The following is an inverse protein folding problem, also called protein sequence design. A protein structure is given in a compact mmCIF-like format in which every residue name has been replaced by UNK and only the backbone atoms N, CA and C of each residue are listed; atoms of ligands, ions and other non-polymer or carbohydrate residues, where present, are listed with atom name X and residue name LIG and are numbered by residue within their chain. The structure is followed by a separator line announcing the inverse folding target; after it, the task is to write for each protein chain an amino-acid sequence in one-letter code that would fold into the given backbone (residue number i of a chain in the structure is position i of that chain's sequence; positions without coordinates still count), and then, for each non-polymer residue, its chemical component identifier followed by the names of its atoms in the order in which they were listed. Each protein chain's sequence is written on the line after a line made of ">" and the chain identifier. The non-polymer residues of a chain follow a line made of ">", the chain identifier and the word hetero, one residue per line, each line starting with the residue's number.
data_IF_964529401835
#
_entry.id   IF_964529401835
#
_cell.length_a   1.000
_cell.length_b   1.000
_cell.length_c   1.000
_cell.angle_alpha   90.00
_cell.angle_beta   90.00
_cell.angle_gamma   90.00
#
_symmetry.space_group_name_H-M   'P 1'
#
loop_
_entity.id
_entity.type
_entity.pdbx_description
1 polymer ?
#
# COMPACT_ATOMS: atom_id res chain seq x y z
N UNK A 1 -0.70 -58.19 -36.91
CA UNK A 1 -0.73 -59.04 -35.25
C UNK A 1 -0.14 -58.27 -34.12
N UNK A 2 -0.96 -57.43 -33.26
CA UNK A 2 -0.32 -56.32 -32.48
C UNK A 2 1.05 -55.77 -32.39
N UNK A 3 0.24 -54.30 -32.65
CA UNK A 3 -0.22 -53.28 -31.31
C UNK A 3 0.31 -53.78 -30.02
N UNK A 4 1.43 -53.66 -29.97
CA UNK A 4 2.12 -52.41 -28.16
C UNK A 4 2.61 -51.86 -28.64
N UNK A 5 2.49 -50.44 -28.67
CA UNK A 5 2.30 -49.73 -27.57
C UNK A 5 3.01 -49.86 -26.18
N UNK A 6 4.27 -49.21 -26.30
CA UNK A 6 4.97 -49.43 -25.48
C UNK A 6 4.19 -47.65 -24.65
N UNK A 7 3.21 -47.52 -24.68
CA UNK A 7 2.65 -46.28 -23.32
C UNK A 7 3.21 -46.55 -22.44
N UNK A 8 4.28 -45.43 -22.08
CA UNK A 8 5.68 -45.67 -21.30
C UNK A 8 3.94 -44.74 -20.25
N UNK A 9 3.78 -45.35 -19.27
CA UNK A 9 2.45 -45.05 -18.39
C UNK A 9 4.03 -43.73 -17.48
N UNK A 10 2.95 -43.32 -17.07
CA UNK A 10 3.58 -41.89 -16.12
C UNK A 10 3.72 -42.26 -15.18
N UNK A 11 5.14 -42.39 -14.84
CA UNK A 11 5.63 -43.09 -13.62
C UNK A 11 5.17 -41.65 -12.40
N UNK A 12 4.36 -42.66 -11.56
CA UNK A 12 3.69 -41.91 -10.38
C UNK A 12 5.06 -41.43 -9.41
N UNK A 13 4.89 -40.30 -9.63
CA UNK A 13 6.02 -39.40 -8.76
C UNK A 13 5.26 -39.81 -7.78
N UNK A 14 6.52 -40.34 -6.95
CA UNK A 14 6.24 -40.87 -5.37
C UNK A 14 6.03 -39.41 -4.56
N UNK A 15 5.30 -39.52 -3.42
CA UNK A 15 4.23 -38.55 -3.05
C UNK A 15 5.74 -38.06 -2.21
N UNK A 16 7.10 -38.99 -1.84
CA UNK A 16 8.10 -38.24 -1.39
C UNK A 16 8.47 -37.20 -1.99
N UNK A 17 8.63 -37.68 -4.06
CA UNK A 17 9.24 -36.44 -4.81
C UNK A 17 8.65 -35.41 -4.74
N UNK A 18 7.62 -35.27 -4.66
CA UNK A 18 6.12 -34.45 -4.84
C UNK A 18 6.80 -32.93 -3.60
N UNK A 19 6.61 -33.65 -2.44
CA UNK A 19 7.01 -32.96 -1.02
C UNK A 19 8.33 -32.28 -1.80
N UNK A 20 9.45 -33.29 -1.76
CA UNK A 20 10.60 -32.48 -1.77
C UNK A 20 11.04 -31.35 -2.98
N UNK A 21 10.30 -31.35 -4.67
CA UNK A 21 10.34 -30.31 -5.21
C UNK A 21 9.36 -29.06 -4.64
N UNK A 22 8.51 -28.87 -3.81
CA UNK A 22 7.95 -27.91 -3.29
C UNK A 22 8.44 -27.33 -1.85
N UNK A 23 8.66 -28.08 -1.11
CA UNK A 23 9.29 -27.86 0.06
C UNK A 23 10.31 -27.25 0.01
N UNK A 24 11.61 -27.74 -0.86
CA UNK A 24 13.18 -27.16 -1.30
C UNK A 24 12.91 -25.64 -1.53
N UNK A 25 12.41 -25.36 -2.82
CA UNK A 25 12.38 -24.33 -2.68
C UNK A 25 11.55 -23.26 -2.51
N UNK A 26 10.56 -23.98 -1.41
CA UNK A 26 9.80 -22.84 -0.84
C UNK A 26 10.51 -22.19 0.88
N UNK A 27 11.09 -23.06 1.24
CA UNK A 27 12.25 -23.40 2.40
C UNK A 27 13.42 -22.39 2.19
N UNK A 28 13.91 -22.65 1.10
CA UNK A 28 14.69 -21.16 0.59
C UNK A 28 14.64 -20.25 0.25
N UNK A 29 13.30 -19.74 -0.20
CA UNK A 29 12.91 -18.32 -0.14
C UNK A 29 12.61 -18.05 1.16
N UNK A 30 12.03 -18.72 1.76
CA UNK A 30 11.88 -18.18 3.27
C UNK A 30 13.02 -18.14 3.91
N UNK A 31 14.28 -18.57 4.09
CA UNK A 31 15.17 -18.63 4.47
C UNK A 31 16.34 -17.76 4.00
N UNK A 32 15.99 -17.36 2.56
CA UNK A 32 16.88 -15.75 2.42
C UNK A 32 16.19 -14.42 2.60
N UNK A 33 14.84 -14.74 2.63
CA UNK A 33 13.96 -13.55 3.46
C UNK A 33 14.60 -13.41 4.67
N UNK A 34 14.50 -13.83 5.77
CA UNK A 34 14.63 -13.92 7.03
C UNK A 34 16.23 -13.76 7.43
N UNK A 35 17.12 -14.27 6.49
CA UNK A 35 18.79 -14.14 6.98
C UNK A 35 18.89 -12.81 6.40
N UNK A 36 19.07 -12.16 5.37
CA UNK A 36 18.87 -10.70 5.08
C UNK A 36 17.72 -9.64 5.77
N UNK A 37 16.63 -10.46 6.24
CA UNK A 37 15.25 -9.13 7.00
C UNK A 37 16.40 -9.48 8.70
N UNK A 38 16.86 -10.31 8.91
CA UNK A 38 17.26 -10.37 10.47
C UNK A 38 18.81 -9.47 10.41
N UNK A 39 19.68 -9.64 9.33
CA UNK A 39 20.62 -8.84 8.96
C UNK A 39 20.61 -7.14 9.48
N UNK A 40 19.70 -6.92 8.55
CA UNK A 40 19.17 -5.63 8.07
C UNK A 40 18.48 -4.89 9.77
N UNK A 41 18.05 -5.54 10.28
CA UNK A 41 17.63 -5.30 12.09
C UNK A 41 18.59 -5.15 13.09
N UNK A 42 19.91 -6.41 12.81
CA UNK A 42 20.58 -6.23 13.82
C UNK A 42 21.76 -4.96 13.12
N UNK A 43 21.54 -4.71 12.27
CA UNK A 43 22.76 -3.49 11.66
C UNK A 43 22.04 -1.89 11.94
N UNK A 44 20.58 -2.40 12.52
CA UNK A 44 19.98 -0.84 13.09
C UNK A 44 20.14 -0.95 13.94
N UNK A 45 20.10 -2.34 15.20
CA UNK A 45 20.32 -2.63 16.68
C UNK A 45 21.47 -2.31 17.25
N UNK A 46 22.60 -2.97 15.89
CA UNK A 46 23.80 -2.36 16.74
C UNK A 46 24.11 -0.84 16.79
N UNK A 47 23.53 -0.64 15.82
CA UNK A 47 23.59 1.49 15.60
C UNK A 47 22.96 2.29 16.72
N UNK A 48 21.68 1.54 17.25
CA UNK A 48 21.01 2.23 18.51
C UNK A 48 21.85 1.78 19.45
N UNK A 49 22.59 0.93 19.89
CA UNK A 49 23.31 0.48 20.40
C UNK A 49 24.64 1.69 21.16
N UNK A 50 25.05 2.07 19.65
CA UNK A 50 26.62 2.62 19.95
C UNK A 50 25.92 3.95 20.25
N UNK A 51 24.66 4.38 19.99
CA UNK A 51 24.25 5.84 20.23
C UNK A 51 23.99 6.21 21.66
N UNK A 52 24.58 5.04 22.53
CA UNK A 52 24.26 5.34 24.31
C UNK A 52 24.97 6.49 24.79
N UNK A 53 24.31 7.39 25.22
CA UNK A 53 25.13 8.60 26.11
C UNK A 53 24.49 7.97 27.83
N UNK A 54 25.61 8.15 28.75
CA UNK A 54 25.54 8.09 30.10
C UNK A 54 25.24 9.86 30.21
N UNK A 55 23.49 9.76 30.86
CA UNK A 55 23.19 10.90 31.51
C UNK A 55 23.65 11.77 32.62
N UNK A 56 24.30 10.32 34.05
CA UNK A 56 24.74 10.88 35.31
C UNK A 56 26.16 9.65 35.62
N UNK A 57 26.99 10.27 35.05
CA UNK A 57 28.63 10.12 35.08
C UNK A 57 29.20 10.02 36.83
N UNK A 58 28.42 10.67 37.12
CA UNK A 58 28.81 10.75 38.48
C UNK A 58 27.73 10.12 39.63
N UNK A 59 27.13 9.29 39.04
CA UNK A 59 25.83 8.75 39.98
C UNK A 59 26.31 7.45 39.99
N UNK A 60 26.01 6.88 41.62
CA UNK A 60 26.52 5.12 41.48
C UNK A 60 25.77 4.07 40.86
N UNK A 61 24.96 4.67 39.98
CA UNK A 61 24.35 4.06 38.92
C UNK A 61 23.97 4.90 38.07
N UNK A 62 24.93 4.76 37.07
CA UNK A 62 24.59 5.87 35.68
C UNK A 62 23.46 5.16 34.81
N UNK A 63 22.69 6.39 34.65
CA UNK A 63 21.88 6.38 33.55
C UNK A 63 22.12 5.85 32.16
N UNK A 64 21.43 5.94 30.91
CA UNK A 64 21.93 5.73 29.94
C UNK A 64 20.37 6.22 29.42
N UNK A 65 20.70 6.76 28.34
CA UNK A 65 19.68 7.02 26.85
C UNK A 65 20.09 6.28 25.81
N UNK A 66 19.07 6.51 24.87
CA UNK A 66 19.82 5.35 23.63
C UNK A 66 18.83 6.49 22.54
N UNK A 67 19.45 6.39 21.37
CA UNK A 67 18.50 6.87 19.95
C UNK A 67 17.01 5.83 19.50
N UNK A 68 16.17 6.18 20.53
CA UNK A 68 14.57 5.45 19.49
C UNK A 68 14.04 5.24 19.06
N UNK A 69 14.07 6.66 17.81
CA UNK A 69 13.82 6.99 17.02
C UNK A 69 14.86 6.18 15.54
N UNK A 70 15.75 5.55 15.87
CA UNK A 70 15.88 4.57 15.10
C UNK A 70 15.44 3.43 15.14
N UNK A 71 14.14 2.56 15.74
CA UNK A 71 13.84 2.00 15.77
C UNK A 71 12.81 2.17 14.55
N UNK A 72 11.93 3.31 14.25
CA UNK A 72 11.43 4.00 13.39
C UNK A 72 11.87 3.78 11.90
N UNK A 73 13.17 4.32 11.78
CA UNK A 73 13.90 4.34 10.40
C UNK A 73 14.16 3.19 10.18
N UNK A 74 14.49 1.89 10.67
CA UNK A 74 14.52 0.65 10.61
C UNK A 74 13.41 -0.15 10.20
N UNK A 75 12.07 -0.10 11.03
CA UNK A 75 11.07 -0.59 10.53
C UNK A 75 10.64 -0.45 9.23
N UNK A 76 10.70 1.04 8.95
CA UNK A 76 10.45 1.80 7.48
C UNK A 76 11.66 0.95 6.60
N UNK A 77 12.80 0.40 6.87
CA UNK A 77 13.72 -0.18 5.72
C UNK A 77 13.22 -1.81 5.73
N UNK A 78 13.04 -2.49 7.01
CA UNK A 78 12.29 -3.30 7.15
C UNK A 78 11.23 -3.37 5.83
N UNK A 79 9.86 -2.83 6.07
CA UNK A 79 9.17 -2.86 5.07
C UNK A 79 9.22 -2.91 3.64
N UNK A 80 10.44 -1.72 3.36
CA UNK A 80 11.31 -1.55 2.01
C UNK A 80 11.41 -2.96 1.62
N UNK A 81 12.53 -3.95 2.11
CA UNK A 81 13.04 -4.67 2.33
C UNK A 81 12.20 -5.92 1.87
N UNK A 82 11.01 -5.85 2.90
CA UNK A 82 9.73 -7.03 1.90
C UNK A 82 9.31 -6.59 0.49
N UNK A 83 9.05 -5.50 0.54
CA UNK A 83 8.41 -4.75 -1.03
C UNK A 83 9.52 -5.40 -2.04
N UNK A 84 10.37 -4.86 -2.16
CA UNK A 84 11.65 -5.45 -2.77
C UNK A 84 12.11 -7.04 -3.40
N UNK A 85 11.52 -7.59 -1.93
CA UNK A 85 12.10 -9.02 -1.94
C UNK A 85 10.90 -9.62 -2.78
N UNK A 86 9.60 -9.31 -2.23
CA UNK A 86 8.26 -9.84 -3.14
C UNK A 86 8.42 -9.50 -4.45
N UNK A 87 8.82 -8.03 -4.69
CA UNK A 87 9.04 -7.67 -6.22
C UNK A 87 10.09 -8.37 -6.84
N UNK A 88 11.22 -8.58 -6.34
CA UNK A 88 12.07 -9.94 -7.16
C UNK A 88 11.48 -11.14 -7.25
N UNK A 89 10.21 -11.66 -6.58
CA UNK A 89 9.89 -12.84 -6.25
C UNK A 89 8.91 -12.94 -7.72
N UNK A 90 8.03 -12.07 -8.29
CA UNK A 90 7.61 -11.34 -8.85
C UNK A 90 8.17 -11.55 -10.56
N UNK A 91 9.54 -10.50 -10.35
CA UNK A 91 10.07 -10.43 -11.73
C UNK A 91 10.57 -11.52 -11.94
N UNK A 92 11.46 -12.10 -10.77
CA UNK A 92 11.72 -14.15 -11.25
C UNK A 92 10.44 -14.75 -12.28
N UNK A 93 9.50 -14.52 -11.64
CA UNK A 93 8.25 -15.73 -11.89
C UNK A 93 7.65 -15.43 -13.87
N UNK A 94 7.63 -13.79 -13.58
CA UNK A 94 7.66 -13.38 -15.10
C UNK A 94 8.49 -13.60 -16.09
N UNK A 95 9.41 -13.64 -15.96
CA UNK A 95 10.71 -13.56 -16.92
C UNK A 95 11.30 -15.00 -17.62
N UNK A 96 11.95 -15.56 -15.84
CA UNK A 96 12.38 -17.23 -16.03
C UNK A 96 11.38 -18.02 -15.12
N UNK A 97 10.76 -18.48 -14.65
CA UNK A 97 9.96 -19.31 -13.90
C UNK A 97 8.97 -19.84 -14.50
N UNK A 98 7.60 -18.57 -15.31
CA UNK A 98 6.77 -19.01 -15.88
C UNK A 98 5.42 -19.94 -15.24
N UNK A 99 5.73 -20.17 -14.02
CA UNK A 99 5.10 -21.11 -12.90
C UNK A 99 3.31 -20.43 -12.44
N UNK A 100 2.72 -21.25 -12.40
CA UNK A 100 1.40 -21.10 -12.49
C UNK A 100 1.30 -20.69 -10.91
N UNK A 101 1.40 -21.74 -10.40
CA UNK A 101 1.71 -21.75 -8.73
C UNK A 101 2.27 -20.92 -7.97
N UNK A 102 3.72 -20.65 -8.60
CA UNK A 102 4.24 -19.65 -7.97
C UNK A 102 3.43 -18.31 -8.35
N UNK A 103 3.15 -18.27 -9.35
CA UNK A 103 1.94 -16.74 -9.25
C UNK A 103 1.41 -16.24 -8.40
N UNK A 104 0.49 -17.64 -8.29
CA UNK A 104 -0.82 -17.70 -7.12
C UNK A 104 -0.07 -17.19 -5.79
N UNK A 105 0.91 -17.80 -5.14
CA UNK A 105 1.53 -17.79 -4.24
C UNK A 105 2.39 -16.18 -3.75
N UNK A 106 2.88 -15.80 -5.24
CA UNK A 106 3.54 -14.74 -4.89
C UNK A 106 2.34 -13.35 -5.14
N UNK A 107 1.04 -13.74 -5.38
CA UNK A 107 -0.06 -12.33 -5.30
C UNK A 107 -0.49 -12.75 -4.09
N UNK A 108 -0.53 -13.88 -3.23
CA UNK A 108 -0.84 -13.96 -2.10
C UNK A 108 0.13 -13.55 -1.08
N UNK A 109 1.21 -13.44 -1.37
CA UNK A 109 2.15 -12.96 -0.52
C UNK A 109 2.76 -11.69 -0.28
N UNK A 110 2.36 -10.93 -1.78
CA UNK A 110 2.19 -9.61 -2.30
C UNK A 110 1.00 -8.38 -1.54
N UNK A 111 -0.18 -9.00 -1.67
CA UNK A 111 -1.07 -8.99 -1.01
C UNK A 111 -1.36 -8.50 0.20
N UNK A 112 -0.95 -9.72 1.20
CA UNK A 112 -0.40 -9.28 3.01
C UNK A 112 1.12 -8.71 2.66
N UNK A 113 2.09 -8.45 2.16
CA UNK A 113 2.89 -7.13 2.05
C UNK A 113 2.59 -6.22 1.41
N UNK A 114 1.85 -5.70 0.80
CA UNK A 114 0.86 -4.60 0.80
C UNK A 114 0.17 -3.88 1.96
N UNK A 115 -0.79 -5.01 2.20
CA UNK A 115 -1.46 -4.93 3.54
C UNK A 115 -0.45 -4.48 4.93
N UNK A 116 0.95 -5.05 4.81
CA UNK A 116 1.82 -4.98 6.11
C UNK A 116 2.30 -3.48 5.68
N UNK A 117 2.30 -2.73 4.52
CA UNK A 117 3.37 -1.53 4.35
C UNK A 117 1.86 -0.39 4.48
N UNK A 118 0.98 -0.55 4.41
CA UNK A 118 -0.34 0.01 4.51
C UNK A 118 -0.44 0.39 5.46
N UNK A 119 -0.36 -0.40 6.47
CA UNK A 119 -0.70 -0.61 7.68
C UNK A 119 -0.03 -0.07 9.02
N UNK A 120 1.64 -0.73 8.75
CA UNK A 120 2.53 -0.36 9.90
C UNK A 120 3.33 0.54 8.85
N UNK A 121 3.82 0.43 7.55
CA UNK A 121 4.90 0.84 6.76
C UNK A 121 4.56 2.30 6.56
N UNK A 122 3.14 3.02 6.45
CA UNK A 122 3.02 4.45 6.91
C UNK A 122 2.68 4.54 8.08
N UNK A 123 2.41 4.21 8.75
CA UNK A 123 2.21 4.27 10.26
C UNK A 123 3.67 4.69 10.68
N UNK A 124 4.90 3.95 10.80
CA UNK A 124 6.22 4.07 10.50
C UNK A 124 6.63 5.42 10.10
N UNK A 125 6.16 5.84 9.11
CA UNK A 125 6.68 7.15 8.66
C UNK A 125 6.40 7.61 8.86
N UNK A 126 4.96 8.21 9.70
CA UNK A 126 4.54 9.34 10.62
C UNK A 126 5.10 9.46 11.96
N UNK A 127 5.79 8.56 12.34
CA UNK A 127 6.33 8.30 13.58
C UNK A 127 7.66 8.85 13.33
N UNK A 128 8.57 8.74 11.96
CA UNK A 128 9.51 9.22 11.87
C UNK A 128 9.57 11.14 11.63
N UNK A 129 8.33 11.50 10.91
CA UNK A 129 7.51 12.90 10.92
C UNK A 129 8.01 13.58 12.31
N UNK A 130 6.88 12.83 13.34
CA UNK A 130 6.73 12.96 14.47
C UNK A 130 7.56 12.98 15.75
N UNK A 131 8.48 12.46 15.52
CA UNK A 131 10.50 12.37 16.14
C UNK A 131 10.85 13.70 15.51
N UNK A 132 10.77 13.73 14.35
CA UNK A 132 11.14 15.35 13.69
C UNK A 132 10.51 16.82 13.99
N UNK A 133 9.24 16.65 14.18
CA UNK A 133 8.66 17.50 14.78
C UNK A 133 8.65 18.27 16.49
N UNK A 134 8.45 16.55 17.07
CA UNK A 134 8.67 16.86 18.14
C UNK A 134 9.76 16.35 18.94
N UNK A 135 11.23 17.42 18.56
CA UNK A 135 12.01 16.90 19.32
C UNK A 135 11.92 17.05 20.71
N UNK A 136 11.88 16.19 21.46
CA UNK A 136 11.45 15.90 22.75
C UNK A 136 12.72 16.34 23.49
N UNK A 137 14.04 14.71 23.43
CA UNK A 137 14.97 14.94 23.38
C UNK A 137 15.99 15.88 23.40
N UNK A 138 16.99 15.89 24.55
CA UNK A 138 17.86 17.05 24.90
C UNK A 138 18.88 16.37 23.63
N UNK A 139 19.08 15.21 23.76
CA UNK A 139 19.81 14.18 23.01
C UNK A 139 20.23 13.94 21.34
N UNK A 140 19.04 13.64 21.24
CA UNK A 140 18.96 13.37 20.17
C UNK A 140 18.00 13.85 19.00
N UNK A 141 18.63 14.52 18.12
CA UNK A 141 17.71 15.41 17.12
C UNK A 141 17.48 14.72 15.88
N UNK A 142 16.14 14.08 15.43
CA UNK A 142 15.97 13.99 13.54
C UNK A 142 16.63 14.56 12.98
N UNK A 143 17.33 14.54 11.77
CA UNK A 143 17.71 14.96 10.89
C UNK A 143 16.18 15.52 9.71
N UNK A 144 16.77 16.04 9.16
CA UNK A 144 15.53 16.24 8.14
C UNK A 144 15.19 15.32 6.48
N UNK A 145 17.08 15.10 5.95
CA UNK A 145 17.16 13.58 6.09
C UNK A 145 16.03 12.77 5.54
N UNK A 146 15.94 12.24 7.09
CA UNK A 146 14.74 11.53 7.36
C UNK A 146 13.16 11.11 6.70
N UNK A 147 12.74 12.44 6.35
CA UNK A 147 12.02 12.58 5.81
C UNK A 147 11.49 12.14 4.32
N UNK A 148 12.89 12.14 3.41
CA UNK A 148 13.15 11.87 2.79
C UNK A 148 12.65 10.27 2.10
N UNK A 149 12.65 9.47 3.15
CA UNK A 149 12.74 8.42 3.44
C UNK A 149 11.21 7.94 2.74
N UNK A 150 10.37 8.60 3.30
CA UNK A 150 8.59 8.71 2.61
C UNK A 150 8.55 8.40 1.08
N UNK A 151 9.58 9.46 0.62
CA UNK A 151 9.40 9.23 -0.59
C UNK A 151 10.41 8.01 -1.80
N UNK A 152 11.29 7.51 -0.90
CA UNK A 152 11.85 6.33 -1.32
C UNK A 152 10.85 5.43 -1.04
N UNK A 153 10.04 5.03 -0.32
CA UNK A 153 9.59 4.07 0.52
C UNK A 153 8.09 4.50 -1.09
N UNK A 154 7.79 5.07 -1.01
CA UNK A 154 6.68 5.80 -2.32
C UNK A 154 7.19 5.56 -3.56
N UNK A 155 8.61 5.30 -4.32
CA UNK A 155 9.02 4.80 -5.45
C UNK A 155 8.95 3.32 -4.98
N UNK A 156 10.01 2.64 -4.17
CA UNK A 156 9.80 1.35 -3.94
C UNK A 156 8.67 0.74 -4.19
N UNK A 157 7.35 1.16 -3.83
CA UNK A 157 6.19 0.72 -3.53
C UNK A 157 5.58 1.10 -5.06
N UNK A 158 5.95 1.69 -6.23
CA UNK A 158 5.64 2.40 -7.30
C UNK A 158 5.86 0.87 -8.18
N UNK A 159 6.81 0.90 -8.26
CA UNK A 159 7.56 -0.59 -8.47
C UNK A 159 7.12 -1.57 -8.48
N UNK A 160 6.79 -1.98 -6.98
CA UNK A 160 6.02 -2.93 -6.27
C UNK A 160 4.73 -3.09 -6.94
N UNK A 161 4.20 -2.20 -6.81
CA UNK A 161 2.37 -1.92 -7.64
C UNK A 161 2.19 -2.39 -9.38
N UNK A 162 3.49 -1.97 -10.05
CA UNK A 162 3.72 -1.77 -11.21
C UNK A 162 4.01 -3.59 -11.32
N UNK A 163 5.11 -3.72 -11.49
CA UNK A 163 5.27 -5.45 -11.21
C UNK A 163 4.39 -6.47 -10.92
N UNK A 164 3.74 -6.25 -9.39
CA UNK A 164 2.07 -6.81 -9.69
C UNK A 164 1.38 -6.72 -10.76
N UNK A 165 0.89 -5.36 -11.35
CA UNK A 165 0.46 -5.25 -12.49
C UNK A 165 0.40 -6.13 -13.83
N UNK A 166 2.32 -5.97 -14.26
CA UNK A 166 2.33 -6.87 -14.92
C UNK A 166 2.17 -8.44 -14.71
N UNK A 167 2.42 -9.04 -13.33
CA UNK A 167 1.76 -10.22 -13.36
C UNK A 167 0.66 -10.34 -13.56
N UNK A 168 -0.36 -9.17 -13.00
CA UNK A 168 -2.25 -9.81 -13.04
C UNK A 168 -2.36 -9.81 -14.68
N UNK A 169 -1.72 -8.94 -15.08
CA UNK A 169 -1.56 -8.94 -16.59
C UNK A 169 -1.17 -10.03 -17.59
N UNK A 170 -0.46 -11.16 -16.61
CA UNK A 170 0.52 -12.08 -17.44
C UNK A 170 -0.88 -12.92 -18.37
N UNK A 171 -0.41 -13.50 -19.16
CA UNK A 171 -1.15 -14.67 -19.77
C UNK A 171 -1.55 -16.22 -18.47
N UNK A 172 -1.16 -16.32 -17.14
CA UNK A 172 -1.04 -17.03 -16.42
C UNK A 172 -2.17 -16.53 -15.69
N UNK A 173 -3.44 -15.77 -15.30
CA UNK A 173 -4.16 -14.99 -14.95
C UNK A 173 -5.29 -14.53 -16.01
N UNK A 174 -6.96 -14.66 -15.42
CA UNK A 174 -7.73 -14.57 -15.93
C UNK A 174 -7.95 -12.91 -16.21
N UNK A 175 -8.83 -12.02 -16.51
CA UNK A 175 -9.40 -10.54 -16.70
C UNK A 175 -10.16 -10.34 -15.15
N UNK A 176 -10.93 -11.32 -14.78
CA UNK A 176 -11.29 -10.93 -13.55
C UNK A 176 -9.64 -10.62 -12.30
N UNK A 177 -8.44 -10.98 -12.23
CA UNK A 177 -7.91 -10.47 -11.71
C UNK A 177 -7.06 -9.48 -11.59
N UNK A 178 -7.04 -9.08 -13.17
CA UNK A 178 -6.42 -7.70 -13.46
C UNK A 178 -7.56 -6.46 -13.16
N UNK A 179 -8.91 -6.98 -13.05
CA UNK A 179 -10.02 -5.85 -12.33
C UNK A 179 -9.88 -5.94 -11.32
N UNK A 180 -9.59 -7.01 -10.45
CA UNK A 180 -9.54 -6.60 -8.87
C UNK A 180 -8.10 -5.78 -8.68
N UNK A 181 -6.89 -6.26 -9.24
CA UNK A 181 -5.81 -5.61 -9.23
C UNK A 181 -5.80 -3.90 -9.04
N UNK A 182 -6.85 -3.32 -10.39
CA UNK A 182 -7.25 -2.20 -10.23
C UNK A 182 -7.71 -1.63 -8.92
N UNK A 183 -8.78 -2.28 -8.19
CA UNK A 183 -9.36 -1.86 -7.28
C UNK A 183 -8.66 -1.74 -5.69
N UNK A 184 -7.71 -2.66 -5.29
CA UNK A 184 -6.14 -2.89 -4.88
C UNK A 184 -5.21 -1.19 -5.09
N UNK A 185 -5.19 -1.23 -6.15
CA UNK A 185 -4.24 0.00 -6.72
C UNK A 185 -4.69 1.51 -6.29
N UNK A 186 -6.36 1.89 -6.42
CA UNK A 186 -6.93 3.14 -6.51
C UNK A 186 -7.29 2.80 -4.44
N UNK A 187 -7.36 1.97 -3.46
CA UNK A 187 -7.37 2.30 -2.51
C UNK A 187 -6.11 2.48 -1.81
N UNK A 188 -4.88 1.84 -2.35
CA UNK A 188 -3.66 1.89 -2.63
C UNK A 188 -3.27 3.84 -2.45
N UNK A 189 -3.56 4.02 -3.74
CA UNK A 189 -3.46 5.35 -3.70
C UNK A 189 -4.13 6.65 -3.31
N UNK A 190 -5.48 6.10 -2.65
CA UNK A 190 -6.03 6.91 -1.96
C UNK A 190 -5.31 7.23 -0.13
N UNK A 191 -5.19 5.90 -0.01
CA UNK A 191 -3.98 5.63 1.35
C UNK A 191 -2.86 6.24 1.29
N UNK A 192 -2.11 6.51 0.22
CA UNK A 192 -0.70 7.22 0.33
C UNK A 192 -1.44 8.65 0.12
N UNK A 193 -2.23 9.15 -0.69
CA UNK A 193 -2.77 10.64 -1.06
C UNK A 193 -3.22 10.96 0.57
N UNK A 194 -3.66 10.07 1.59
CA UNK A 194 -4.34 10.46 2.84
C UNK A 194 -3.03 10.74 3.46
N UNK A 195 -2.00 9.65 3.77
CA UNK A 195 -0.48 9.95 4.94
C UNK A 195 0.18 11.04 3.87
N UNK A 196 -0.05 11.32 2.31
CA UNK A 196 1.32 12.66 2.25
C UNK A 196 0.32 13.80 2.85
N UNK A 197 -1.00 13.95 3.10
CA UNK A 197 -1.76 15.00 2.98
C UNK A 197 -1.51 15.38 4.53
N UNK A 198 -1.74 14.60 5.37
CA UNK A 198 -1.96 14.15 7.00
C UNK A 198 -0.37 15.10 7.28
N UNK A 199 0.81 14.13 6.46
CA UNK A 199 2.19 14.63 6.37
C UNK A 199 2.51 16.35 6.55
N UNK A 200 1.69 17.12 5.42
CA UNK A 200 2.28 18.33 4.50
C UNK A 200 1.02 18.89 5.64
N UNK A 201 0.07 18.58 6.28
CA UNK A 201 -0.67 19.75 6.95
C UNK A 201 -0.13 19.46 8.78
N UNK A 202 1.01 18.42 9.08
CA UNK A 202 1.52 18.10 10.32
C UNK A 202 2.71 19.44 10.27
N UNK A 203 3.31 18.99 9.12
CA UNK A 203 4.55 20.44 8.99
C UNK A 203 4.44 21.44 8.78
N UNK A 204 2.89 21.77 8.12
CA UNK A 204 2.52 23.27 7.97
C UNK A 204 2.32 23.86 9.79
N UNK A 205 1.78 23.00 10.63
CA UNK A 205 1.57 22.88 11.79
C UNK A 205 0.06 23.11 12.03
N UNK A 206 -0.55 22.65 11.05
CA UNK A 206 -1.88 22.59 10.91
C UNK A 206 -2.67 21.55 11.44
N UNK A 207 -2.83 20.91 12.31
CA UNK A 207 -2.81 19.27 13.20
C UNK A 207 -4.82 19.25 12.98
N UNK A 208 -5.44 20.80 13.34
CA UNK A 208 -6.53 20.71 13.27
C UNK A 208 -7.40 20.50 12.39
N UNK A 209 -7.03 20.53 11.01
CA UNK A 209 -7.53 20.48 9.68
C UNK A 209 -7.21 19.06 9.30
N UNK A 210 -6.91 17.99 10.00
CA UNK A 210 -7.10 16.39 9.67
C UNK A 210 -7.89 16.01 8.82
N UNK A 211 -8.87 16.32 9.88
CA UNK A 211 -10.23 15.37 9.60
C UNK A 211 -11.16 16.06 8.21
N UNK A 212 -10.90 17.23 8.47
CA UNK A 212 -11.58 17.96 7.20
C UNK A 212 -10.98 17.66 5.63
N UNK A 213 -9.56 17.96 5.91
CA UNK A 213 -8.47 17.88 5.01
C UNK A 213 -8.34 16.13 4.16
N UNK A 214 -9.02 14.92 4.98
CA UNK A 214 -9.27 13.84 5.02
C UNK A 214 -10.60 13.85 3.96
N UNK A 215 -11.57 14.05 4.35
CA UNK A 215 -12.80 14.47 3.80
C UNK A 215 -12.91 15.02 2.59
N UNK A 216 -12.49 16.02 2.32
CA UNK A 216 -12.18 16.94 1.04
C UNK A 216 -11.40 16.30 0.25
N UNK A 217 -10.27 15.29 0.62
CA UNK A 217 -9.19 14.91 -0.27
C UNK A 217 -9.52 13.59 -0.91
N UNK A 218 -10.99 12.77 0.39
CA UNK A 218 -11.64 11.77 -0.47
C UNK A 218 -12.48 12.31 -1.67
N UNK A 219 -13.31 12.99 -1.19
CA UNK A 219 -14.57 13.58 -1.60
C UNK A 219 -13.82 14.01 -3.75
N UNK A 220 -12.62 15.02 -3.13
CA UNK A 220 -12.16 15.24 -4.93
C UNK A 220 -11.67 14.05 -5.50
N UNK A 221 -11.10 13.08 -4.85
CA UNK A 221 -10.34 11.64 -5.18
C UNK A 221 -11.73 10.87 -6.02
N UNK A 222 -12.66 10.64 -4.96
CA UNK A 222 -13.80 10.25 -5.89
C UNK A 222 -14.28 10.32 -7.00
N UNK A 223 -14.53 12.26 -7.35
CA UNK A 223 -15.02 12.67 -8.43
C UNK A 223 -14.10 12.79 -9.42
N UNK A 224 -12.52 13.14 -9.12
CA UNK A 224 -11.49 12.19 -10.12
C UNK A 224 -11.81 10.91 -11.13
N UNK A 225 -12.04 9.79 -10.01
CA UNK A 225 -12.67 8.57 -10.32
C UNK A 225 -13.61 8.37 -11.00
N UNK A 226 -14.53 8.74 -11.08
CA UNK A 226 -16.14 8.93 -11.28
C UNK A 226 -15.63 9.73 -13.27
N UNK A 227 -14.80 11.13 -12.86
CA UNK A 227 -14.47 11.20 -14.44
C UNK A 227 -13.28 10.49 -15.62
N UNK A 228 -12.50 9.39 -14.60
CA UNK A 228 -11.99 8.90 -15.27
C UNK A 228 -12.45 7.26 -15.84
N UNK A 229 -13.49 7.19 -14.93
CA UNK A 229 -13.85 6.07 -15.16
C UNK A 229 -15.28 5.85 -16.07
N UNK A 230 -15.59 7.12 -16.59
CA UNK A 230 -16.62 7.77 -17.72
C UNK A 230 -15.66 7.71 -18.61
N UNK A 231 -14.37 8.72 -18.72
CA UNK A 231 -13.64 8.90 -19.80
C UNK A 231 -12.83 7.76 -20.56
N UNK A 232 -12.68 6.70 -19.51
CA UNK A 232 -11.92 5.35 -19.81
C UNK A 232 -12.85 4.52 -20.76
N UNK A 233 -14.08 4.95 -20.22
CA UNK A 233 -15.33 3.41 -20.69
C UNK A 233 -15.10 2.21 -19.31
N UNK A 234 -14.84 2.61 -18.27
CA UNK A 234 -14.42 1.19 -17.38
C UNK A 234 -15.82 1.45 -16.26
N UNK A 235 -16.88 0.21 -16.40
CA UNK A 235 -17.84 0.14 -15.85
C UNK A 235 -17.59 -0.08 -14.08
N UNK A 236 -16.42 -0.84 -13.91
CA UNK A 236 -15.70 -1.08 -13.18
C UNK A 236 -15.27 0.28 -11.93
N UNK A 237 -14.45 0.87 -12.59
CA UNK A 237 -14.28 2.10 -12.17
C UNK A 237 -15.35 3.14 -11.75
N UNK A 238 -16.17 3.16 -12.49
CA UNK A 238 -17.54 3.47 -12.08
C UNK A 238 -17.83 3.71 -10.88
N UNK A 239 -18.25 2.02 -10.89
CA UNK A 239 -18.87 1.95 -9.63
C UNK A 239 -18.47 2.12 -8.63
N UNK A 240 -17.30 1.65 -8.50
CA UNK A 240 -16.12 1.57 -7.32
C UNK A 240 -16.08 3.23 -7.00
N UNK A 241 -15.73 4.12 -7.63
CA UNK A 241 -15.91 5.65 -7.24
C UNK A 241 -17.21 6.32 -6.72
N UNK A 242 -18.40 5.70 -7.49
CA UNK A 242 -19.66 5.83 -6.35
C UNK A 242 -19.81 5.53 -5.46
N UNK A 243 -19.15 4.14 -5.05
CA UNK A 243 -19.63 3.47 -3.47
C UNK A 243 -18.24 4.52 -2.53
N UNK A 244 -17.15 4.53 -3.25
CA UNK A 244 -16.38 5.41 -2.36
C UNK A 244 -17.00 7.10 -1.98
N UNK A 245 -17.31 7.58 -2.77
CA UNK A 245 -18.07 8.81 -3.24
C UNK A 245 -19.17 8.76 -2.06
N UNK A 246 -20.26 7.88 -1.99
CA UNK A 246 -21.27 7.40 -0.84
C UNK A 246 -21.02 7.46 0.34
N UNK A 247 -19.76 6.09 0.68
CA UNK A 247 -18.88 6.08 2.05
C UNK A 247 -18.58 8.05 2.50
N UNK A 248 -18.07 8.71 1.86
CA UNK A 248 -17.08 10.24 1.68
C UNK A 248 -18.46 10.85 2.33
N UNK A 249 -19.65 10.98 1.70
CA UNK A 249 -21.03 11.31 2.15
C UNK A 249 -21.18 11.12 3.43
N UNK A 250 -21.50 10.01 3.74
CA UNK A 250 -21.43 8.80 4.72
C UNK A 250 -21.18 9.29 6.31
N UNK A 251 -19.58 9.51 5.79
CA UNK A 251 -18.70 9.98 6.79
C UNK A 251 -18.93 11.48 7.34
N UNK A 252 -18.54 12.37 6.00
CA UNK A 252 -19.18 13.67 6.22
C UNK A 252 -20.34 14.21 7.08
N UNK A 253 -20.99 13.47 6.95
CA UNK A 253 -22.77 13.77 7.14
C UNK A 253 -22.61 13.40 9.05
N UNK A 254 -22.42 11.95 9.47
CA UNK A 254 -22.31 11.39 10.47
C UNK A 254 -21.11 11.89 11.49
N UNK A 255 -20.31 12.16 10.77
CA UNK A 255 -18.84 12.37 11.93
C UNK A 255 -18.36 13.81 11.78
N UNK A 256 -17.79 14.60 10.30
CA UNK A 256 -17.50 15.88 10.18
C UNK A 256 -18.47 16.95 10.79
N UNK A 257 -19.62 16.66 10.52
CA UNK A 257 -20.72 17.79 10.33
C UNK A 257 -21.26 18.25 11.71
N UNK A 258 -21.36 16.76 12.23
CA UNK A 258 -21.50 17.13 13.89
C UNK A 258 -20.63 17.82 14.65
N UNK A 259 -19.37 17.74 14.55
CA UNK A 259 -18.46 18.55 15.14
C UNK A 259 -18.44 20.01 14.84
N UNK A 260 -18.97 20.57 13.71
CA UNK A 260 -18.35 21.88 13.06
C UNK A 260 -20.08 22.99 13.19
N UNK A 261 -19.49 24.00 13.60
CA UNK A 261 -20.53 25.17 14.10
C UNK A 261 -21.31 25.60 12.66
N UNK A 262 -22.24 25.94 12.83
CA UNK A 262 -23.30 26.54 12.38
C UNK A 262 -23.25 26.71 10.95
N UNK A 263 -22.81 27.95 10.99
CA UNK A 263 -21.99 28.43 9.49
C UNK A 263 -21.29 27.13 8.40
N UNK A 264 -20.17 26.62 9.32
CA UNK A 264 -19.27 25.75 8.16
C UNK A 264 -19.99 24.42 7.93
N UNK A 265 -21.04 24.23 8.67
CA UNK A 265 -22.32 23.16 8.23
C UNK A 265 -22.80 23.61 7.26
N UNK A 266 -23.54 24.70 7.25
CA UNK A 266 -23.80 25.47 6.08
C UNK A 266 -23.18 25.15 4.29
N UNK A 267 -22.20 25.38 4.23
CA UNK A 267 -20.75 25.50 3.51
C UNK A 267 -20.67 24.51 3.35
N UNK A 268 -20.86 23.31 4.13
CA UNK A 268 -20.11 21.57 3.89
C UNK A 268 -21.81 21.06 3.01
N UNK A 269 -22.52 21.78 3.53
CA UNK A 269 -24.00 20.99 2.60
C UNK A 269 -24.21 21.92 1.54
N UNK A 270 -24.29 23.19 1.28
CA UNK A 270 -23.98 23.83 -0.16
C UNK A 270 -22.81 23.22 -0.93
N UNK A 271 -21.66 23.06 -0.65
CA UNK A 271 -20.38 22.70 -1.41
C UNK A 271 -20.77 21.27 -1.54
N UNK A 272 -21.47 20.12 -1.12
CA UNK A 272 -22.20 18.80 -1.40
C UNK A 272 -23.39 19.18 -1.91
N UNK A 273 -24.11 19.64 -2.25
CA UNK A 273 -24.93 20.11 -3.04
C UNK A 273 -24.54 20.31 -4.78
N UNK A 274 -23.61 21.24 -4.52
CA UNK A 274 -22.71 21.51 -6.02
C UNK A 274 -22.21 20.07 -6.34
N UNK A 275 -21.72 19.72 -5.42
CA UNK A 275 -21.04 18.55 -5.79
C UNK A 275 -21.69 17.17 -6.50
N UNK A 276 -23.24 17.01 -5.75
CA UNK A 276 -24.04 16.00 -6.52
C UNK A 276 -24.16 16.40 -7.99
N UNK A 277 -24.43 17.75 -7.84
CA UNK A 277 -24.96 18.25 -9.11
C UNK A 277 -24.02 18.11 -10.25
N UNK A 278 -22.49 18.39 -10.01
CA UNK A 278 -21.41 18.00 -10.95
C UNK A 278 -21.71 16.87 -11.53
N UNK A 279 -21.78 15.43 -10.39
CA UNK A 279 -21.71 14.18 -10.66
C UNK A 279 -22.72 14.07 -11.50
N UNK A 280 -24.04 14.46 -11.36
CA UNK A 280 -25.34 14.54 -11.87
C UNK A 280 -25.16 14.73 -13.69
N UNK A 281 -24.80 16.12 -13.35
CA UNK A 281 -23.81 16.60 -14.82
C UNK A 281 -23.40 15.52 -15.75
N UNK A 282 -22.12 15.53 -15.08
CA UNK A 282 -20.95 14.41 -15.55
C UNK A 282 -21.88 12.84 -16.09
N UNK A 283 -22.55 12.17 -15.43
CA UNK A 283 -23.29 10.97 -16.28
C UNK A 283 -24.24 11.23 -17.01
N UNK A 284 -25.21 12.40 -16.88
CA UNK A 284 -26.10 12.71 -18.25
C UNK A 284 -25.14 13.09 -19.19
N UNK A 285 -24.46 14.09 -19.43
CA UNK A 285 -23.71 14.16 -20.39
C UNK A 285 -23.08 13.37 -21.21
N UNK A 286 -22.23 12.31 -20.51
CA UNK A 286 -21.67 11.57 -21.14
C UNK A 286 -22.38 9.77 -21.17
N UNK A 287 -23.76 10.08 -21.22
CA UNK A 287 -24.56 8.58 -20.99
C UNK A 287 -24.50 7.93 -22.39
N UNK A 288 -24.19 8.92 -23.64
CA UNK A 288 -23.74 8.17 -24.77
C UNK A 288 -22.42 7.00 -24.83
N UNK A 289 -21.13 7.35 -24.00
CA UNK A 289 -20.25 6.79 -24.22
C UNK A 289 -20.83 5.78 -23.13
N UNK A 290 -21.39 5.63 -22.22
CA UNK A 290 -21.84 4.91 -21.06
C UNK A 290 -22.69 3.20 -21.81
N UNK A 291 -23.60 4.08 -22.48
CA UNK A 291 -24.64 3.36 -23.12
C UNK A 291 -24.31 2.03 -24.31
N UNK A 292 -22.83 2.95 -25.20
CA UNK A 292 -21.72 1.77 -25.86
C UNK A 292 -20.90 0.77 -25.14
N UNK A 293 -21.00 1.34 -24.16
CA UNK A 293 -19.96 0.11 -23.09
C UNK A 293 -20.90 -1.00 -22.71
N UNK A 294 -22.69 -1.24 -22.28
CA UNK A 294 -23.18 -1.91 -22.10
C UNK A 294 -23.59 -2.64 -23.14
N UNK A 295 -23.54 -2.33 -24.77
CA UNK A 295 -24.13 -3.20 -25.81
C UNK A 295 -22.18 -4.09 -26.31
N UNK A 296 -21.70 -3.68 -26.04
CA UNK A 296 -19.87 -4.57 -26.29
C UNK A 296 -19.94 -5.65 -25.05
N UNK A 297 -20.16 -5.41 -23.73
CA UNK A 297 -20.20 -6.52 -23.05
C UNK A 297 -20.95 -7.21 -23.04
N UNK A 298 -22.70 -7.52 -23.70
CA UNK A 298 -23.75 -8.68 -23.96
C UNK A 298 -22.93 -9.08 -24.96
#
# INVERSE_FOLDING_TARGET
>A
FMFWLTKKEPQKTSFISQFINYSVPSLLIFVTYFTFYLEISSIFDRHAENTKINTTPNAKTPSYVYNYSLGYIKNVWLHIYTLIYATILVVINLYKAKNNTLAVVNIIINCLALLIFLTGGLLMLSEIRDAYLYQSENYFRMGAGSLLLRYIAYAVLGIFLYYNFLLCKSSLFGKKLSTAFYYVLYITILWLLSSELLHILALSGLKSGYKLGLSILWGSYSLILIAIGIWKNKKYIRIGAIGLFGITLLKLFLYDITQLNTIAKTIAFVALGVLLLIISFLYNKYKHLIIDDVKTEN
#
